data_IF_583188037876
#
_entry.id   IF_583188037876
#
_cell.length_a   1.000
_cell.length_b   1.000
_cell.length_c   1.000
_cell.angle_alpha   90.00
_cell.angle_beta   90.00
_cell.angle_gamma   90.00
#
_symmetry.space_group_name_H-M   'P 1'
#
loop_
_entity.id
_entity.type
_entity.pdbx_description
1 polymer ?
#
# COMPACT_ATOMS: atom_id res chain seq x y z
N UNK A 1 -2.80 -11.38 -15.90
CA UNK A 1 -3.95 -10.93 -14.92
C UNK A 1 -3.00 -11.07 -13.99
N UNK A 2 -2.19 -11.95 -13.22
CA UNK A 2 -0.93 -11.86 -12.11
C UNK A 2 0.23 -10.87 -11.96
N UNK A 3 0.57 -10.81 -13.17
CA UNK A 3 2.21 -9.50 -13.10
C UNK A 3 0.96 -8.07 -13.46
N UNK A 4 -0.14 -8.00 -13.62
CA UNK A 4 -0.36 -6.59 -13.49
C UNK A 4 -0.63 -6.07 -12.04
N UNK A 5 -0.77 -7.13 -11.25
CA UNK A 5 -1.32 -6.81 -9.86
C UNK A 5 -0.10 -5.91 -9.18
N UNK A 6 1.11 -6.11 -8.90
CA UNK A 6 2.43 -5.13 -8.30
C UNK A 6 2.53 -4.36 -9.24
N UNK A 7 1.98 -3.51 -10.31
CA UNK A 7 2.10 -2.28 -10.77
C UNK A 7 0.90 -1.55 -10.65
N UNK A 8 -0.57 -2.35 -10.53
CA UNK A 8 -1.12 -1.76 -10.40
C UNK A 8 -0.95 -1.14 -8.69
N UNK A 9 -0.99 -1.89 -7.54
CA UNK A 9 -0.48 -1.22 -6.73
C UNK A 9 0.65 -0.44 -6.69
N UNK A 10 1.74 -0.64 -7.69
CA UNK A 10 2.55 0.73 -7.55
C UNK A 10 1.99 1.91 -7.91
N UNK A 11 0.82 1.66 -8.72
CA UNK A 11 -0.05 2.92 -9.31
C UNK A 11 -1.00 3.75 -8.06
N UNK A 12 -1.01 2.70 -7.14
CA UNK A 12 -2.47 2.67 -6.05
C UNK A 12 -1.10 3.83 -4.67
N UNK A 13 0.15 3.03 -4.43
CA UNK A 13 0.52 3.77 -3.64
C UNK A 13 1.07 5.02 -4.28
N UNK A 14 1.57 5.10 -5.33
CA UNK A 14 2.26 6.75 -6.03
C UNK A 14 0.29 7.39 -5.69
N UNK A 15 -0.15 7.27 -5.93
CA UNK A 15 -1.28 7.75 -5.50
C UNK A 15 -1.65 8.31 -4.29
N UNK A 16 -1.59 7.38 -3.37
CA UNK A 16 -1.66 7.93 -2.20
C UNK A 16 -0.51 8.56 -1.61
N UNK A 17 0.60 8.38 -2.02
CA UNK A 17 2.00 9.47 -1.76
C UNK A 17 1.50 10.51 -1.97
N UNK A 18 0.67 11.14 -3.57
CA UNK A 18 0.80 12.39 -3.85
C UNK A 18 -0.24 13.14 -3.34
N UNK A 19 -1.52 12.02 -3.05
CA UNK A 19 -3.06 12.50 -2.53
C UNK A 19 -3.33 12.89 -0.73
N UNK A 20 -3.46 10.97 -0.47
CA UNK A 20 -3.80 11.33 0.88
C UNK A 20 -2.86 11.51 1.94
N UNK A 21 -1.39 11.14 1.59
CA UNK A 21 -0.11 11.76 2.70
C UNK A 21 0.32 12.44 2.82
N UNK A 22 -0.19 12.91 1.70
CA UNK A 22 0.17 15.27 1.71
C UNK A 22 -1.01 15.71 1.80
N UNK A 23 -1.76 14.67 2.75
CA UNK A 23 -3.46 15.84 2.80
C UNK A 23 -3.79 16.56 1.95
N UNK A 24 -3.81 16.42 0.44
CA UNK A 24 -4.46 17.10 -1.46
C UNK A 24 -5.53 16.42 -1.22
N UNK A 25 -6.07 15.19 -0.17
CA UNK A 25 -7.44 15.00 -0.18
C UNK A 25 -7.75 14.83 1.22
N UNK A 26 -7.82 15.69 1.84
CA UNK A 26 -8.20 15.91 2.61
C UNK A 26 -9.86 15.95 3.11
N UNK A 27 -10.57 14.99 4.05
CA UNK A 27 -11.62 14.39 4.45
C UNK A 27 -12.30 15.95 5.11
N UNK A 28 -13.47 16.83 4.58
CA UNK A 28 -14.76 17.27 5.51
C UNK A 28 -14.98 18.60 4.59
N UNK A 29 -14.89 18.50 3.26
CA UNK A 29 -15.42 19.91 2.83
C UNK A 29 -16.42 19.67 1.58
N UNK A 30 -16.76 18.25 1.17
CA UNK A 30 -17.80 17.99 0.07
C UNK A 30 -16.50 17.65 -0.98
N UNK A 31 -15.21 17.71 -1.09
CA UNK A 31 -14.81 17.95 -2.45
C UNK A 31 -13.50 16.81 -2.17
N UNK A 32 -14.42 15.75 -1.29
CA UNK A 32 -13.26 13.97 -1.41
C UNK A 32 -13.49 12.94 -2.78
N UNK A 33 -13.59 14.11 -3.73
CA UNK A 33 -13.56 13.21 -5.23
C UNK A 33 -11.91 13.46 -5.80
N UNK A 34 -11.25 12.27 -5.83
CA UNK A 34 -9.64 11.70 -5.99
C UNK A 34 -9.57 12.36 -7.14
N UNK A 35 -11.07 12.30 -8.46
CA UNK A 35 -10.83 12.92 -10.16
C UNK A 35 -10.56 14.15 -9.79
N UNK A 36 -11.36 15.00 -8.54
CA UNK A 36 -10.35 16.90 -8.95
C UNK A 36 -9.40 16.76 -8.66
N UNK A 37 -8.60 16.46 -8.43
CA UNK A 37 -6.71 16.69 -7.94
C UNK A 37 -6.07 15.51 -8.83
N UNK A 38 -6.69 14.20 -9.39
CA UNK A 38 -6.22 14.12 -10.97
C UNK A 38 -6.36 14.67 -11.65
N UNK A 39 -7.05 15.41 -12.10
CA UNK A 39 -7.55 16.44 -12.86
C UNK A 39 -7.02 17.28 -13.43
N UNK A 40 -6.98 18.17 -11.85
CA UNK A 40 -6.44 19.54 -11.60
C UNK A 40 -5.38 19.90 -10.72
N UNK A 41 -4.02 19.11 -10.84
CA UNK A 41 -3.53 18.83 -9.30
C UNK A 41 -3.29 20.32 -9.21
N UNK A 42 -2.38 21.40 -10.00
CA UNK A 42 -2.20 22.59 -9.80
C UNK A 42 -3.05 23.73 -9.30
N UNK A 43 -4.31 23.66 -10.24
CA UNK A 43 -5.35 24.27 -9.67
C UNK A 43 -5.84 23.67 -8.42
N UNK A 44 -5.85 22.83 -7.98
CA UNK A 44 -6.19 22.03 -6.81
C UNK A 44 -5.24 22.79 -5.25
N UNK A 45 -3.57 22.82 -5.97
CA UNK A 45 -2.60 23.57 -5.16
C UNK A 45 -3.30 25.16 -4.79
N UNK A 46 -4.34 25.47 -5.73
CA UNK A 46 -3.89 27.41 -5.40
C UNK A 46 -4.51 27.69 -3.88
N UNK A 47 -4.19 28.54 -3.43
CA UNK A 47 -4.43 29.28 -2.05
C UNK A 47 -5.89 29.23 -1.91
N UNK A 48 -6.79 29.87 -2.68
CA UNK A 48 -8.35 29.60 -2.68
C UNK A 48 -9.09 28.23 -1.77
N UNK A 49 -8.23 26.90 -3.58
CA UNK A 49 -8.39 25.72 -3.42
C UNK A 49 -8.25 25.12 -1.69
N UNK A 50 -7.37 25.43 -1.33
CA UNK A 50 -6.29 24.72 -0.30
C UNK A 50 -7.26 25.63 1.47
N UNK A 51 -7.73 26.63 1.07
CA UNK A 51 -8.44 27.51 2.46
C UNK A 51 -9.55 26.62 2.79
N UNK A 52 -10.32 27.16 1.25
CA UNK A 52 -11.84 26.64 1.27
C UNK A 52 -11.80 25.39 1.27
N UNK A 53 -11.44 24.51 0.54
CA UNK A 53 -11.66 23.27 0.54
C UNK A 53 -11.01 22.19 1.53
N UNK A 54 -9.68 22.69 1.81
CA UNK A 54 -8.60 21.18 2.10
C UNK A 54 -8.91 21.43 3.57
N UNK A 55 -9.12 23.12 4.19
CA UNK A 55 -8.62 22.86 5.45
C UNK A 55 -7.47 23.29 6.05
N UNK A 56 -6.57 23.35 5.43
CA UNK A 56 -5.08 23.39 5.71
C UNK A 56 -4.48 24.86 5.09
N UNK A 57 -3.46 24.96 5.70
CA UNK A 57 -3.09 26.46 5.66
C UNK A 57 -1.78 26.22 4.45
N UNK A 58 -1.82 27.33 3.32
CA UNK A 58 -1.07 27.12 2.07
C UNK A 58 0.02 26.89 2.38
N UNK A 59 0.63 27.59 3.31
CA UNK A 59 1.95 27.41 3.74
C UNK A 59 2.71 26.15 3.71
N UNK A 60 1.65 25.19 4.31
CA UNK A 60 2.33 24.04 5.17
C UNK A 60 1.99 23.02 4.09
N UNK A 61 1.01 23.00 3.24
CA UNK A 61 0.82 22.59 2.22
C UNK A 61 1.41 22.24 0.93
N UNK A 62 2.45 23.66 1.15
CA UNK A 62 2.83 23.81 -0.08
C UNK A 62 4.62 23.52 0.57
N UNK A 63 4.54 23.27 1.66
CA UNK A 63 6.24 23.22 1.91
C UNK A 63 6.25 21.36 2.08
N UNK A 64 4.90 20.85 2.55
CA UNK A 64 4.56 19.44 2.57
C UNK A 64 4.91 18.76 0.87
N UNK A 65 4.24 19.36 -0.32
CA UNK A 65 4.33 19.41 -1.53
C UNK A 65 6.12 19.61 -2.19
N UNK A 66 6.61 20.36 -1.66
CA UNK A 66 8.19 20.80 -2.35
C UNK A 66 8.79 19.60 -1.71
N UNK A 67 8.34 19.03 -0.08
CA UNK A 67 9.64 18.86 0.52
C UNK A 67 9.41 17.17 0.06
N UNK A 68 8.04 16.68 -0.40
CA UNK A 68 8.26 15.48 -1.20
C UNK A 68 9.02 15.13 -2.29
N UNK A 69 8.72 16.50 -3.48
CA UNK A 69 9.50 16.19 -4.18
C UNK A 69 10.98 15.93 -4.52
N UNK A 70 10.97 17.29 -3.69
CA UNK A 70 12.66 17.15 -3.10
C UNK A 70 13.07 16.01 -2.62
N UNK A 71 12.22 15.21 -1.96
CA UNK A 71 12.80 13.71 -1.14
C UNK A 71 12.90 12.68 -1.94
N UNK A 72 12.20 13.03 -3.01
CA UNK A 72 11.75 11.44 -4.01
C UNK A 72 12.75 11.85 -5.16
N UNK A 73 13.29 13.00 -5.42
CA UNK A 73 14.39 13.48 -6.57
C UNK A 73 15.81 12.50 -5.58
N UNK A 74 15.97 12.97 -4.49
CA UNK A 74 17.21 12.95 -3.32
C UNK A 74 17.06 11.07 -3.29
N UNK A 75 15.71 10.56 -3.58
CA UNK A 75 15.98 9.26 -3.48
C UNK A 75 16.59 8.52 -4.89
N UNK A 76 15.98 9.28 -5.81
CA UNK A 76 16.30 8.62 -7.20
C UNK A 76 17.70 8.35 -6.98
N UNK A 77 18.33 10.12 -6.93
CA UNK A 77 19.77 10.20 -7.49
C UNK A 77 20.67 9.18 -6.54
N UNK A 78 19.86 8.84 -4.97
CA UNK A 78 20.96 8.01 -4.16
C UNK A 78 20.98 6.16 -5.10
N UNK A 79 19.78 6.51 -5.53
CA UNK A 79 19.76 4.93 -5.61
C UNK A 79 20.42 5.02 -7.27
N UNK A 80 20.87 5.97 -8.09
CA UNK A 80 21.39 5.84 -8.86
C UNK A 80 22.86 5.74 -9.01
N UNK A 81 23.09 6.37 -7.87
CA UNK A 81 24.81 6.34 -7.32
C UNK A 81 24.95 4.82 -6.99
N UNK A 82 23.77 3.66 -6.39
CA UNK A 82 24.18 2.74 -6.10
C UNK A 82 24.19 2.25 -4.39
N UNK A 83 23.65 4.12 -3.68
CA UNK A 83 23.34 3.71 -2.55
C UNK A 83 22.45 2.91 -2.06
N UNK A 84 22.69 1.31 -1.07
CA UNK A 84 21.92 0.84 -0.56
C UNK A 84 20.39 0.77 -0.14
N UNK A 85 21.42 1.97 1.56
CA UNK A 85 19.84 2.85 1.62
C UNK A 85 19.54 3.78 1.14
N UNK A 86 19.15 4.19 -0.45
CA UNK A 86 19.17 5.83 -0.81
C UNK A 86 17.72 6.22 -0.20
N UNK A 87 16.33 5.08 0.14
CA UNK A 87 15.23 5.29 0.74
C UNK A 87 15.32 5.89 1.87
N UNK A 88 15.80 5.13 3.20
CA UNK A 88 16.24 5.41 4.72
C UNK A 88 16.91 7.27 4.29
N UNK A 89 18.17 6.88 3.85
CA UNK A 89 18.60 8.61 3.23
C UNK A 89 17.82 9.19 2.84
N UNK A 90 17.15 9.38 2.04
CA UNK A 90 16.28 10.22 1.01
C UNK A 90 15.15 10.53 1.93
N UNK A 91 14.36 9.51 2.97
CA UNK A 91 13.37 10.33 3.79
C UNK A 91 13.64 11.31 4.82
N UNK A 92 15.40 10.78 5.81
CA UNK A 92 15.84 11.27 6.49
C UNK A 92 16.06 12.39 6.08
N UNK A 93 16.61 12.99 5.05
CA UNK A 93 17.08 14.00 4.10
C UNK A 93 15.76 15.01 4.07
N UNK A 94 14.78 13.94 3.43
CA UNK A 94 13.22 15.50 3.61
C UNK A 94 13.14 15.44 4.71
N UNK A 95 12.84 14.77 5.44
CA UNK A 95 12.52 15.31 7.23
C UNK A 95 13.16 16.18 7.95
N UNK A 96 14.84 16.51 7.67
CA UNK A 96 15.43 17.54 7.73
C UNK A 96 14.71 18.70 7.19
N UNK A 97 14.94 18.89 5.91
CA UNK A 97 14.05 20.23 4.98
C UNK A 97 12.85 20.25 5.67
N UNK A 98 12.08 19.24 6.03
CA UNK A 98 10.89 19.55 6.27
C UNK A 98 10.71 20.21 7.72
N UNK A 99 11.30 19.77 8.47
CA UNK A 99 11.77 20.21 10.11
C UNK A 99 12.31 21.66 9.85
N UNK A 100 13.59 21.71 8.70
CA UNK A 100 13.68 23.31 9.04
C UNK A 100 12.80 24.19 8.38
N UNK A 101 12.16 23.65 7.43
CA UNK A 101 11.03 24.41 6.56
C UNK A 101 9.71 25.08 7.26
N UNK A 102 9.22 24.01 8.93
CA UNK A 102 8.50 24.16 9.80
C UNK A 102 9.23 25.18 10.34
N UNK A 103 10.81 25.18 11.03
CA UNK A 103 10.91 25.89 12.16
C UNK A 103 10.95 27.25 11.40
N UNK A 104 11.49 27.46 10.40
CA UNK A 104 11.96 28.83 9.07
C UNK A 104 10.31 30.30 8.69
N UNK A 105 9.67 28.82 8.59
CA UNK A 105 8.72 29.55 7.51
C UNK A 105 7.04 29.47 8.03
N UNK A 106 7.34 28.35 8.96
CA UNK A 106 5.80 28.11 9.89
C UNK A 106 6.13 28.78 11.02
N UNK A 107 6.99 28.87 11.99
CA UNK A 107 7.44 29.20 13.15
C UNK A 107 6.50 28.10 13.98
N UNK A 108 6.90 26.67 13.63
CA UNK A 108 6.07 25.83 14.59
C UNK A 108 7.49 24.68 14.70
N UNK A 109 7.64 24.21 15.84
CA UNK A 109 8.08 23.41 16.70
C UNK A 109 8.20 22.05 16.04
N UNK A 110 9.21 21.40 14.95
CA UNK A 110 8.77 20.51 15.02
C UNK A 110 8.68 19.28 15.78
N UNK A 111 8.99 19.15 16.80
CA UNK A 111 9.46 18.30 17.86
C UNK A 111 8.62 18.78 18.83
N UNK A 112 7.77 19.32 18.80
CA UNK A 112 6.56 19.56 20.09
C UNK A 112 5.68 18.27 20.16
N UNK A 113 5.75 17.57 19.54
CA UNK A 113 5.03 16.46 19.54
C UNK A 113 6.07 14.93 20.64
N UNK A 114 7.47 14.82 20.70
CA UNK A 114 8.25 14.85 21.77
C UNK A 114 8.30 14.85 23.00
N UNK A 115 7.44 16.41 23.24
CA UNK A 115 7.51 16.42 24.73
C UNK A 115 6.20 15.91 25.19
N UNK A 116 7.00 14.97 26.34
CA UNK A 116 5.39 13.89 27.08
C UNK A 116 5.71 13.32 26.49
N UNK A 117 6.30 12.55 25.27
CA UNK A 117 5.92 11.35 24.79
C UNK A 117 6.78 10.27 25.71
N UNK A 118 5.78 9.02 25.90
CA UNK A 118 6.70 8.18 26.96
C UNK A 118 7.44 6.80 25.59
N UNK A 119 8.42 6.92 25.75
CA UNK A 119 9.27 5.51 25.31
C UNK A 119 8.95 4.48 25.88
N UNK A 120 8.08 3.93 26.41
CA UNK A 120 7.58 3.35 27.10
C UNK A 120 6.36 2.60 26.21
N UNK A 121 6.03 1.50 25.66
CA UNK A 121 5.07 1.10 25.12
C UNK A 121 3.97 0.59 26.20
N UNK A 122 2.37 1.27 25.56
CA UNK A 122 1.78 0.89 26.46
C UNK A 122 0.97 -0.65 26.56
N UNK A 123 1.55 -1.52 27.07
CA UNK A 123 2.05 -2.96 27.16
C UNK A 123 0.38 -3.34 27.94
N UNK A 124 0.01 -2.60 29.06
CA UNK A 124 -0.78 -2.94 30.23
C UNK A 124 -2.08 -2.45 29.20
N UNK A 125 -2.61 -1.55 28.56
CA UNK A 125 -4.00 -0.68 27.72
C UNK A 125 -4.04 -1.82 26.63
N UNK A 126 -2.47 -2.30 25.89
CA UNK A 126 -2.66 -3.18 24.78
C UNK A 126 -3.49 -5.05 25.39
N UNK A 127 -3.06 -5.13 26.66
CA UNK A 127 -3.46 -6.52 27.35
C UNK A 127 -4.90 -6.39 27.77
N UNK A 128 -5.49 -5.29 27.73
CA UNK A 128 -6.70 -4.99 28.64
C UNK A 128 -7.58 -4.61 27.19
N UNK A 129 -7.16 -3.93 26.43
CA UNK A 129 -8.32 -3.79 25.24
C UNK A 129 -8.22 -4.41 23.99
N UNK A 130 -6.65 -4.72 23.47
CA UNK A 130 -6.97 -5.41 22.32
C UNK A 130 -6.35 -6.94 22.02
N UNK A 131 -5.42 -7.14 22.97
CA UNK A 131 -5.23 -9.31 23.13
C UNK A 131 -5.91 -9.78 23.50
N UNK A 132 -6.43 -10.48 22.52
CA UNK A 132 -7.45 -11.62 22.66
C UNK A 132 -8.72 -10.98 22.78
N UNK A 133 -9.06 -9.77 22.31
CA UNK A 133 -10.88 -8.83 22.63
C UNK A 133 -11.51 -9.44 21.06
N UNK A 134 -11.99 -10.85 21.12
CA UNK A 134 -12.67 -11.46 19.86
C UNK A 134 -14.05 -10.42 20.14
N UNK A 135 -14.65 -10.21 19.52
CA UNK A 135 -16.34 -9.93 19.84
C UNK A 135 -16.92 -10.23 17.92
N UNK A 136 -16.96 -11.85 18.25
CA UNK A 136 -18.09 -12.66 17.40
C UNK A 136 -19.29 -12.39 16.88
N UNK A 137 -19.88 -11.78 18.35
CA UNK A 137 -21.48 -11.40 18.56
C UNK A 137 -22.35 -10.18 17.72
N UNK A 138 -21.29 -9.18 17.77
CA UNK A 138 -22.00 -7.82 17.35
C UNK A 138 -21.43 -7.99 15.94
N UNK A 139 -20.27 -8.93 15.26
CA UNK A 139 -19.72 -9.04 14.15
C UNK A 139 -20.89 -10.23 13.45
N UNK A 140 -21.56 -10.96 13.65
CA UNK A 140 -23.25 -11.36 13.14
C UNK A 140 -24.32 -10.64 13.28
N UNK A 141 -23.67 -9.43 14.18
CA UNK A 141 -25.23 -8.80 14.15
C UNK A 141 -24.95 -8.07 12.53
N UNK A 142 -24.40 -7.46 11.51
CA UNK A 142 -24.70 -7.16 10.55
C UNK A 142 -25.55 -8.25 9.63
N UNK A 143 -25.45 -8.76 10.10
CA UNK A 143 -25.80 -10.30 9.16
C UNK A 143 -25.09 -11.18 8.93
N UNK A 144 -25.61 -12.47 8.79
CA UNK A 144 -24.95 -13.50 8.51
C UNK A 144 -24.53 -13.87 6.91
N UNK A 145 -24.98 -13.27 6.10
CA UNK A 145 -24.74 -12.80 4.64
C UNK A 145 -23.52 -12.02 4.36
N UNK A 146 -23.81 -11.04 5.41
CA UNK A 146 -22.95 -10.02 5.06
C UNK A 146 -21.50 -10.16 5.90
N UNK A 147 -21.49 -10.71 7.14
CA UNK A 147 -20.20 -11.33 7.62
C UNK A 147 -19.74 -12.26 6.46
N UNK A 148 -20.00 -13.78 5.94
CA UNK A 148 -19.41 -14.53 5.19
C UNK A 148 -19.39 -13.93 3.94
N UNK A 149 -19.70 -12.89 3.14
CA UNK A 149 -18.99 -11.82 2.59
C UNK A 149 -18.19 -11.16 2.60
N UNK A 150 -17.90 -10.47 3.80
CA UNK A 150 -16.88 -9.46 3.92
C UNK A 150 -15.52 -10.51 4.61
N UNK A 151 -15.81 -11.96 5.27
CA UNK A 151 -15.06 -12.47 5.57
C UNK A 151 -14.07 -12.74 3.99
N UNK A 152 -14.92 -13.75 3.42
CA UNK A 152 -14.23 -13.60 2.01
C UNK A 152 -13.65 -13.05 1.04
N UNK A 153 -14.44 -11.27 1.31
CA UNK A 153 -13.89 -10.48 0.59
C UNK A 153 -12.62 -10.16 1.34
N UNK A 154 -12.28 -10.05 2.31
CA UNK A 154 -10.76 -9.85 3.40
C UNK A 154 -9.90 -10.67 2.91
N UNK A 155 -10.17 -12.14 2.77
CA UNK A 155 -9.46 -13.59 2.85
C UNK A 155 -8.56 -13.24 1.50
N UNK A 156 -9.78 -12.50 0.63
CA UNK A 156 -8.97 -12.71 -1.05
C UNK A 156 -8.35 -11.50 -1.09
N UNK A 157 -8.31 -10.53 -0.48
CA UNK A 157 -7.57 -9.33 -0.69
C UNK A 157 -6.37 -9.18 -0.01
N UNK A 158 -6.04 -10.03 0.94
CA UNK A 158 -5.09 -10.58 2.33
C UNK A 158 -4.36 -11.47 1.02
N UNK A 159 -5.03 -12.54 0.61
CA UNK A 159 -4.45 -13.59 -0.46
C UNK A 159 -3.42 -12.66 -1.50
N UNK A 160 -4.66 -12.19 -2.14
CA UNK A 160 -3.99 -11.66 -3.59
C UNK A 160 -2.80 -10.47 -3.21
N UNK A 161 -3.21 -9.54 -2.23
CA UNK A 161 -2.24 -8.36 -1.90
C UNK A 161 -0.61 -9.25 -1.74
N UNK A 162 -0.44 -10.17 -0.48
CA UNK A 162 0.62 -11.45 -0.56
C UNK A 162 1.06 -11.67 -1.98
N UNK A 163 0.40 -12.82 -2.81
CA UNK A 163 1.03 -13.42 -3.99
C UNK A 163 1.59 -11.86 -4.83
N UNK A 164 0.89 -11.27 -4.73
CA UNK A 164 1.12 -9.53 -6.11
C UNK A 164 2.60 -9.42 -5.14
N UNK A 165 3.14 -8.79 -4.08
CA UNK A 165 4.34 -8.69 -3.79
C UNK A 165 5.17 -9.83 -3.41
N UNK A 166 4.59 -11.12 -2.52
CA UNK A 166 5.68 -11.98 -2.83
C UNK A 166 6.65 -12.05 -4.59
N UNK A 167 5.66 -12.30 -5.41
CA UNK A 167 5.58 -12.23 -7.14
C UNK A 167 6.38 -11.20 -7.45
N UNK A 168 6.49 -9.38 -6.86
CA UNK A 168 7.41 -8.84 -7.33
C UNK A 168 8.23 -9.07 -6.61
N UNK A 169 8.28 -9.20 -5.74
CA UNK A 169 9.45 -9.28 -4.53
C UNK A 169 10.40 -10.37 -4.95
N UNK A 170 10.21 -11.02 -5.42
CA UNK A 170 10.48 -13.16 -5.80
C UNK A 170 10.99 -12.35 -7.36
N UNK A 171 10.97 -11.84 -8.06
CA UNK A 171 11.13 -11.39 -9.33
C UNK A 171 12.75 -10.48 -9.59
N UNK A 172 12.71 -10.23 -8.63
CA UNK A 172 13.29 -8.96 -8.27
C UNK A 172 14.88 -9.23 -7.71
N UNK A 173 14.67 -10.20 -7.24
CA UNK A 173 15.18 -11.08 -6.02
C UNK A 173 16.17 -12.28 -7.36
N UNK A 174 15.68 -12.18 -8.59
CA UNK A 174 15.94 -13.72 -9.07
C UNK A 174 15.77 -14.76 -8.71
N UNK A 175 14.93 -14.92 -7.66
CA UNK A 175 13.97 -16.05 -7.05
C UNK A 175 13.23 -17.05 -7.43
N UNK A 176 12.61 -16.25 -8.73
CA UNK A 176 11.69 -16.74 -9.89
C UNK A 176 12.24 -17.95 -10.49
N UNK A 177 11.73 -18.94 -11.36
CA UNK A 177 11.99 -19.92 -12.06
C UNK A 177 11.47 -19.03 -13.88
N UNK A 178 11.87 -19.61 -14.96
CA UNK A 178 11.25 -19.43 -16.03
C UNK A 178 10.34 -18.72 -16.57
N UNK A 179 9.21 -19.40 -15.81
CA UNK A 179 7.72 -18.96 -16.21
C UNK A 179 7.50 -18.16 -15.17
N UNK A 180 8.25 -17.18 -14.32
CA UNK A 180 7.61 -16.28 -13.28
C UNK A 180 7.10 -16.75 -11.99
N UNK A 181 7.33 -18.22 -12.01
CA UNK A 181 6.54 -18.25 -10.21
C UNK A 181 7.67 -18.55 -9.24
N UNK A 182 7.30 -18.16 -8.17
CA UNK A 182 8.21 -18.40 -7.08
C UNK A 182 8.02 -19.42 -6.62
N UNK A 183 9.46 -20.70 -6.28
CA UNK A 183 9.49 -21.90 -5.70
C UNK A 183 9.13 -21.73 -3.91
N UNK A 184 8.69 -22.29 -3.43
CA UNK A 184 7.93 -22.46 -2.23
C UNK A 184 7.07 -21.17 -1.89
N UNK A 185 5.99 -20.82 -2.75
CA UNK A 185 5.24 -20.18 -2.84
C UNK A 185 3.95 -21.14 -1.64
N UNK A 186 3.70 -22.12 -1.66
CA UNK A 186 2.77 -22.37 -0.52
C UNK A 186 3.17 -22.20 0.65
N UNK A 187 4.52 -22.67 1.23
CA UNK A 187 5.13 -21.88 2.82
C UNK A 187 4.96 -20.65 2.86
N UNK A 188 5.27 -19.91 1.84
CA UNK A 188 5.17 -18.18 2.33
C UNK A 188 4.17 -18.00 2.77
N UNK A 189 2.85 -18.50 1.71
CA UNK A 189 1.33 -17.76 1.83
C UNK A 189 1.14 -18.48 3.12
N UNK A 190 1.80 -19.57 4.06
CA UNK A 190 1.37 -20.55 5.15
C UNK A 190 2.05 -19.11 6.28
N UNK A 191 3.14 -19.21 5.88
CA UNK A 191 3.66 -18.14 6.63
C UNK A 191 3.31 -16.76 7.17
N UNK A 192 2.29 -16.45 6.02
CA UNK A 192 1.97 -15.36 5.81
C UNK A 192 0.85 -14.92 6.94
N UNK A 193 -0.49 -16.21 6.37
CA UNK A 193 -1.59 -16.14 7.14
C UNK A 193 -0.99 -17.03 8.31
N UNK A 194 -0.49 -17.43 8.93
CA UNK A 194 -0.20 -17.74 10.66
C UNK A 194 0.71 -16.33 11.09
N UNK A 195 1.15 -15.59 10.41
CA UNK A 195 1.30 -14.12 10.78
C UNK A 195 0.12 -13.03 10.91
N UNK A 196 -0.75 -12.93 9.84
CA UNK A 196 -2.19 -12.65 10.05
C UNK A 196 -3.07 -12.97 11.12
N UNK A 197 -3.16 -14.37 11.56
CA UNK A 197 -3.78 -14.53 12.77
C UNK A 197 -3.00 -14.65 13.91
N UNK A 198 -1.81 -14.35 13.88
CA UNK A 198 -1.07 -13.94 15.54
C UNK A 198 -1.30 -12.57 15.42
N UNK A 199 -1.11 -11.72 14.19
CA UNK A 199 -1.50 -10.21 14.37
C UNK A 199 -3.16 -9.92 14.74
N UNK A 200 -4.12 -10.62 14.25
CA UNK A 200 -5.66 -10.27 14.95
C UNK A 200 -5.38 -10.84 16.30
N UNK A 201 -4.94 -11.95 17.09
CA UNK A 201 -4.40 -11.93 18.28
C UNK A 201 -4.39 -11.13 19.23
N UNK A 202 -3.29 -10.47 18.31
CA UNK A 202 -2.04 -9.31 19.06
C UNK A 202 -3.86 -7.87 19.09
N UNK A 203 -4.86 -7.89 18.16
CA UNK A 203 -5.89 -6.72 17.95
C UNK A 203 -5.24 -5.47 16.90
N UNK A 204 -4.30 -6.11 15.82
CA UNK A 204 -3.60 -5.45 14.89
C UNK A 204 -4.55 -5.62 13.37
N UNK A 205 -4.38 -4.63 12.79
CA UNK A 205 -4.72 -5.15 11.19
C UNK A 205 -4.06 -6.81 10.49
N UNK A 206 -4.22 -7.09 9.45
CA UNK A 206 -3.37 -8.14 9.14
C UNK A 206 -2.38 -7.99 8.62
N UNK A 207 -1.47 -9.06 8.80
CA UNK A 207 -0.35 -9.00 8.80
C UNK A 207 0.31 -9.40 7.33
N UNK A 208 1.15 -8.35 6.47
CA UNK A 208 0.85 -9.13 4.77
C UNK A 208 2.75 -9.00 4.59
N UNK A 209 3.14 -9.31 3.38
CA UNK A 209 4.24 -8.90 2.95
C UNK A 209 4.35 -7.79 2.23
N UNK A 210 5.58 -6.91 3.18
CA UNK A 210 6.01 -5.51 2.41
C UNK A 210 7.06 -5.72 1.35
N UNK A 211 6.47 -4.73 0.01
CA UNK A 211 7.32 -4.74 -1.15
C UNK A 211 8.73 -3.76 -0.38
N UNK A 212 9.04 -3.49 0.20
CA UNK A 212 10.09 -3.08 0.70
C UNK A 212 11.09 -4.10 0.81
N UNK A 213 10.61 -5.05 1.72
CA UNK A 213 11.35 -6.28 1.86
C UNK A 213 12.19 -6.75 0.44
N UNK A 214 11.57 -5.99 -0.75
CA UNK A 214 12.62 -6.32 -1.98
C UNK A 214 14.05 -5.48 -1.77
N UNK A 215 13.96 -4.50 -1.04
CA UNK A 215 15.63 -4.17 -0.68
C UNK A 215 16.92 -4.68 0.34
N UNK A 216 16.01 -4.91 1.09
CA UNK A 216 16.65 -6.30 2.31
C UNK A 216 17.28 -7.57 1.06
N UNK A 217 16.32 -8.05 0.38
CA UNK A 217 16.91 -8.89 -0.59
C UNK A 217 17.83 -8.24 -1.95
N UNK A 218 18.03 -7.30 -2.25
CA UNK A 218 18.80 -7.07 -3.12
C UNK A 218 20.05 -6.26 -2.32
N UNK A 219 20.16 -5.98 -1.21
CA UNK A 219 21.21 -6.16 -0.08
C UNK A 219 21.92 -7.34 -0.10
N UNK A 220 21.59 -8.55 -0.08
CA UNK A 220 21.71 -10.06 -0.49
C UNK A 220 21.01 -10.53 1.17
N UNK A 221 20.36 -10.51 1.29
CA UNK A 221 19.74 -11.11 2.30
C UNK A 221 19.00 -12.20 1.75
N UNK A 222 19.00 -13.51 2.13
CA UNK A 222 18.44 -14.66 1.18
C UNK A 222 18.18 -15.69 2.23
N UNK A 223 18.65 -15.76 3.52
CA UNK A 223 18.09 -16.64 4.90
C UNK A 223 17.04 -16.08 5.53
N UNK A 224 16.23 -16.76 6.41
CA UNK A 224 15.28 -16.62 7.16
C UNK A 224 16.11 -15.70 8.25
N UNK A 225 17.16 -15.43 8.56
CA UNK A 225 17.98 -15.07 9.86
C UNK A 225 17.76 -13.38 8.74
N UNK A 226 17.86 -13.05 7.82
CA UNK A 226 17.31 -11.97 7.70
C UNK A 226 15.97 -11.11 8.05
N UNK A 227 14.82 -12.40 7.87
CA UNK A 227 13.42 -11.99 8.48
C UNK A 227 13.49 -12.03 9.82
N UNK A 228 14.17 -12.73 10.62
CA UNK A 228 14.70 -12.88 12.02
C UNK A 228 14.96 -11.40 12.43
N UNK A 229 16.27 -10.85 12.03
CA UNK A 229 16.87 -9.59 11.84
C UNK A 229 15.85 -8.29 11.91
N UNK A 230 15.04 -8.70 11.00
CA UNK A 230 13.84 -7.60 10.71
C UNK A 230 12.83 -7.77 11.96
N UNK A 231 12.37 -8.83 11.94
CA UNK A 231 11.42 -9.18 13.25
C UNK A 231 12.02 -8.55 14.75
N UNK A 232 13.60 -8.32 14.94
CA UNK A 232 13.98 -8.13 16.00
C UNK A 232 13.91 -6.54 16.16
N UNK A 233 14.45 -6.11 14.87
CA UNK A 233 14.35 -4.74 14.52
C UNK A 233 13.22 -3.90 14.62
N UNK A 234 11.81 -4.18 14.30
CA UNK A 234 10.41 -3.94 14.39
C UNK A 234 10.36 -4.10 16.02
N UNK A 235 11.01 -5.17 16.74
CA UNK A 235 10.30 -5.20 18.23
C UNK A 235 11.11 -4.01 18.79
N UNK A 236 12.09 -3.87 18.34
CA UNK A 236 13.15 -2.74 18.81
C UNK A 236 12.79 -1.32 18.48
N UNK A 237 11.88 -1.06 17.55
CA UNK A 237 11.49 0.10 17.18
C UNK A 237 10.22 0.05 17.91
N UNK A 238 9.66 -0.80 18.73
CA UNK A 238 8.35 -0.24 19.44
C UNK A 238 8.86 1.17 20.55
N UNK A 239 9.86 0.50 21.09
CA UNK A 239 10.66 1.48 21.75
C UNK A 239 10.76 3.09 21.79
N UNK A 240 11.27 2.92 20.25
CA UNK A 240 11.38 4.29 19.54
C UNK A 240 9.96 5.10 18.66
N UNK A 241 9.07 4.32 18.89
CA UNK A 241 7.68 4.41 17.93
C UNK A 241 7.37 6.52 18.49
N UNK A 242 7.59 6.56 19.28
CA UNK A 242 7.51 8.40 19.24
C UNK A 242 8.61 9.16 18.09
N UNK A 243 9.69 8.55 17.89
CA UNK A 243 10.81 8.95 17.35
C UNK A 243 10.10 9.20 15.57
N UNK A 244 9.45 7.64 15.21
CA UNK A 244 9.02 7.55 14.53
C UNK A 244 7.75 8.32 13.87
N UNK A 245 6.85 9.24 15.21
CA UNK A 245 5.67 10.06 14.83
C UNK A 245 6.36 11.49 14.73
N UNK A 246 7.20 11.40 14.38
CA UNK A 246 7.77 12.94 14.40
C UNK A 246 8.13 13.07 12.37
N UNK A 247 8.34 11.81 11.91
CA UNK A 247 8.76 11.20 10.57
C UNK A 247 7.32 12.56 9.87
N UNK A 248 7.65 13.29 8.94
CA UNK A 248 6.44 13.96 8.12
C UNK A 248 6.09 13.44 7.00
N UNK A 249 5.13 13.27 7.08
CA UNK A 249 3.98 12.61 5.83
C UNK A 249 4.89 12.99 4.70
N UNK A 250 4.86 13.77 3.97
CA UNK A 250 6.13 14.60 3.24
C UNK A 250 7.07 13.48 2.55
N UNK A 251 8.17 12.46 3.60
CA UNK A 251 9.05 12.52 3.76
C UNK A 251 8.49 10.63 3.24
N UNK A 252 7.36 10.43 3.74
CA UNK A 252 7.04 8.64 3.81
C UNK A 252 6.48 8.87 2.01
N UNK A 253 5.38 9.89 2.16
CA UNK A 253 5.41 10.28 0.14
C UNK A 253 6.03 9.74 -0.59
N UNK A 254 7.82 10.50 -0.11
CA UNK A 254 8.83 10.51 -1.19
C UNK A 254 8.96 8.87 -1.32
N UNK A 255 9.17 8.30 -0.17
CA UNK A 255 9.53 6.94 -0.44
C UNK A 255 8.30 5.78 -0.95
N UNK A 256 7.61 6.12 -0.73
CA UNK A 256 5.98 5.83 -1.15
C UNK A 256 5.88 5.56 -2.83
N UNK A 257 6.28 6.93 -3.34
CA UNK A 257 6.11 7.04 -4.61
C UNK A 257 7.24 6.36 -5.19
N UNK A 258 8.48 6.44 -4.87
CA UNK A 258 9.86 5.46 -5.74
C UNK A 258 9.40 4.38 -5.25
N UNK A 259 8.95 3.65 -4.38
CA UNK A 259 8.61 2.26 -4.63
C UNK A 259 7.44 1.98 -5.39
N UNK A 260 6.64 2.47 -5.85
CA UNK A 260 5.70 2.90 -6.48
C UNK A 260 6.10 2.76 -7.96
N UNK A 261 7.11 3.46 -8.37
CA UNK A 261 8.15 3.44 -9.53
C UNK A 261 8.88 2.47 -10.03
N UNK A 262 9.05 1.79 -8.94
CA UNK A 262 9.86 0.10 -9.26
C UNK A 262 8.98 -0.82 -8.88
N UNK A 263 7.78 -0.99 -8.58
CA UNK A 263 6.60 -1.63 -8.98
C UNK A 263 6.15 -1.55 -10.33
N UNK A 264 6.03 -1.07 -11.17
CA UNK A 264 5.53 -0.26 -12.37
C UNK A 264 6.26 -1.34 -13.31
N UNK A 265 7.88 -1.69 -13.18
CA UNK A 265 8.52 -2.10 -13.91
C UNK A 265 7.83 -4.18 -13.96
N UNK A 266 7.31 -4.54 -13.08
CA UNK A 266 6.43 -5.49 -13.70
C UNK A 266 5.37 -5.42 -14.92
N UNK A 267 5.21 -4.42 -15.15
CA UNK A 267 4.72 -4.20 -16.41
C UNK A 267 5.51 -4.83 -17.91
N UNK A 268 7.12 -4.75 -18.10
CA UNK A 268 7.25 -5.63 -18.94
C UNK A 268 6.93 -7.27 -18.98
N UNK A 269 6.55 -7.63 -18.04
CA UNK A 269 6.55 -8.81 -18.13
C UNK A 269 4.69 -9.32 -18.54
N UNK A 270 3.92 -8.35 -18.70
CA UNK A 270 2.44 -8.71 -19.20
C UNK A 270 2.70 -8.30 -21.09
N UNK A 271 2.33 -9.26 -22.08
CA UNK A 271 2.14 -8.97 -23.34
C UNK A 271 1.11 -8.32 -23.80
N UNK A 272 1.69 -6.79 -23.93
CA UNK A 272 0.71 -6.19 -24.85
C UNK A 272 -0.08 -6.63 -25.85
N UNK A 273 0.25 -7.58 -26.70
CA UNK A 273 -0.40 -7.50 -27.93
C UNK A 273 -1.36 -8.40 -27.64
N UNK A 274 -1.79 -9.55 -26.30
CA UNK A 274 -2.39 -10.07 -25.82
C UNK A 274 -3.92 -9.52 -25.18
N UNK A 275 -4.93 -9.05 -25.64
CA UNK A 275 -6.07 -8.78 -25.21
C UNK A 275 -6.92 -9.86 -23.98
N UNK A 276 -6.32 -10.57 -24.37
CA UNK A 276 -6.71 -11.54 -23.17
C UNK A 276 -6.00 -11.33 -21.92
N UNK A 277 -5.04 -10.70 -21.92
CA UNK A 277 -3.98 -10.25 -21.23
C UNK A 277 -4.47 -9.11 -20.12
N UNK A 278 -4.04 -7.90 -21.39
CA UNK A 278 -3.61 -6.40 -21.05
C UNK A 278 -5.17 -5.73 -21.23
N UNK A 279 -6.16 -6.52 -21.24
CA UNK A 279 -7.15 -5.22 -20.52
C UNK A 279 -7.41 -5.99 -19.24
N UNK A 280 -7.94 -6.70 -18.49
CA UNK A 280 -7.88 -6.65 -17.45
C UNK A 280 -6.85 -6.37 -16.36
N UNK A 281 -5.56 -6.25 -17.00
CA UNK A 281 -4.17 -5.14 -16.39
C UNK A 281 -4.68 -3.75 -16.22
N UNK A 282 -4.77 -3.25 -17.92
CA UNK A 282 -5.14 -2.05 -17.58
C UNK A 282 -6.56 -1.59 -16.47
N UNK A 283 -7.60 -2.37 -16.78
CA UNK A 283 -8.65 -2.10 -15.83
C UNK A 283 -7.89 -1.92 -14.65
N UNK A 284 -7.25 -3.08 -14.21
CA UNK A 284 -6.62 -3.27 -12.57
C UNK A 284 -5.68 -1.60 -12.87
N UNK A 285 -5.13 -1.51 -13.51
CA UNK A 285 -3.94 -0.11 -13.33
C UNK A 285 -4.62 1.03 -12.98
N UNK A 286 -6.37 0.56 -13.39
CA UNK A 286 -6.98 2.29 -13.57
C UNK A 286 -7.92 1.89 -11.80
N UNK A 287 -8.46 0.67 -11.82
CA UNK A 287 -9.41 0.62 -10.84
C UNK A 287 -8.74 0.86 -9.27
N UNK A 288 -7.13 0.42 -9.38
CA UNK A 288 -6.84 0.33 -8.00
C UNK A 288 -6.60 1.58 -7.47
N UNK A 289 -5.75 2.65 -8.16
CA UNK A 289 -5.98 4.50 -7.50
C UNK A 289 -6.83 4.96 -7.53
N UNK A 290 -8.05 4.85 -8.54
CA UNK A 290 -9.04 5.67 -8.91
C UNK A 290 -10.21 5.23 -7.07
N UNK A 291 -10.30 3.86 -6.84
CA UNK A 291 -11.14 3.39 -5.77
C UNK A 291 -10.13 3.55 -4.37
N UNK A 292 -9.45 3.45 -4.38
CA UNK A 292 -8.40 3.65 -3.28
C UNK A 292 -7.72 2.03 -2.42
N UNK A 293 -8.37 0.73 -3.51
CA UNK A 293 -8.49 -0.17 -2.87
C UNK A 293 -8.12 -1.44 -3.77
N UNK A 294 -7.06 -2.40 -3.12
CA UNK A 294 -6.57 -3.13 -3.92
C UNK A 294 -7.90 -4.57 -4.36
N UNK A 295 -8.73 -4.78 -3.72
CA UNK A 295 -9.78 -5.53 -3.72
C UNK A 295 -10.72 -4.89 -4.81
N UNK A 296 -11.18 -3.88 -5.02
CA UNK A 296 -12.32 -3.53 -6.07
C UNK A 296 -11.24 -3.67 -7.76
N UNK A 297 -9.85 -3.15 -7.19
CA UNK A 297 -9.33 -3.44 -8.85
C UNK A 297 -9.22 -4.52 -8.93
N UNK A 298 -8.82 -5.51 -8.13
CA UNK A 298 -8.67 -6.80 -8.33
C UNK A 298 -9.83 -7.80 -8.95
N UNK A 299 -11.00 -7.16 -8.01
CA UNK A 299 -12.21 -7.77 -8.45
C UNK A 299 -12.87 -7.28 -10.18
N UNK A 300 -12.63 -6.19 -10.54
CA UNK A 300 -13.17 -5.79 -11.97
C UNK A 300 -12.20 -6.68 -12.69
N UNK A 301 -10.88 -6.33 -12.71
CA UNK A 301 -10.19 -7.50 -13.40
C UNK A 301 -10.21 -8.69 -13.71
N UNK A 302 -10.82 -9.33 -12.39
CA UNK A 302 -11.45 -10.57 -12.91
C UNK A 302 -13.19 -10.78 -13.37
N UNK A 303 -13.66 -10.08 -13.68
CA UNK A 303 -14.75 -10.25 -14.02
C UNK A 303 -14.65 -9.90 -15.19
N UNK A 304 -13.85 -8.86 -15.88
CA UNK A 304 -13.41 -8.59 -17.17
C UNK A 304 -12.52 -9.58 -17.75
N UNK A 305 -11.51 -10.48 -17.35
CA UNK A 305 -11.04 -11.38 -17.49
C UNK A 305 -11.71 -12.35 -18.38
N UNK A 306 -13.24 -12.66 -17.07
CA UNK A 306 -13.91 -13.84 -17.30
C UNK A 306 -15.07 -13.44 -18.35
N UNK A 307 -15.45 -12.17 -18.67
CA UNK A 307 -15.85 -11.98 -19.42
C UNK A 307 -15.40 -12.18 -20.70
N UNK A 308 -13.72 -11.45 -20.85
CA UNK A 308 -13.24 -11.64 -22.62
C UNK A 308 -12.96 -12.94 -22.90
N UNK A 309 -12.74 -13.71 -21.88
CA UNK A 309 -12.63 -15.48 -22.13
C UNK A 309 -13.50 -16.01 -22.39
N UNK A 310 -15.16 -15.68 -22.13
CA UNK A 310 -16.55 -16.04 -22.22
C UNK A 310 -17.09 -15.88 -23.70
N UNK A 311 -16.86 -14.56 -24.19
CA UNK A 311 -16.88 -13.79 -25.53
C UNK A 311 -16.14 -14.36 -26.61
N UNK A 312 -14.99 -14.98 -25.75
CA UNK A 312 -13.84 -14.69 -27.21
C UNK A 312 -13.95 -16.53 -27.32
N UNK A 313 -14.78 -17.29 -26.87
CA UNK A 313 -14.80 -18.64 -27.44
C UNK A 313 -14.00 -19.56 -26.53
N UNK A 314 -13.14 -19.23 -25.20
CA UNK A 314 -12.18 -19.27 -24.57
C UNK A 314 -12.79 -19.78 -23.08
N UNK A 315 -14.07 -19.80 -22.52
CA UNK A 315 -14.65 -20.52 -21.88
C UNK A 315 -14.35 -21.23 -21.21
N UNK A 316 -13.26 -22.10 -21.52
CA UNK A 316 -12.71 -23.52 -20.99
C UNK A 316 -11.50 -23.59 -20.05
N UNK A 317 -10.97 -22.13 -20.91
CA UNK A 317 -9.54 -22.00 -20.19
C UNK A 317 -9.57 -21.61 -19.09
N UNK A 318 -11.18 -20.85 -18.46
CA UNK A 318 -10.67 -19.88 -17.05
C UNK A 318 -11.14 -21.49 -16.24
N UNK A 319 -10.56 -20.97 -15.10
CA UNK A 319 -10.69 -21.99 -13.84
C UNK A 319 -12.37 -21.96 -13.25
N UNK A 320 -12.78 -23.12 -12.62
CA UNK A 320 -13.92 -22.70 -11.76
C UNK A 320 -13.70 -21.68 -10.93
N UNK A 321 -12.78 -21.91 -10.45
CA UNK A 321 -12.63 -20.81 -9.12
C UNK A 321 -12.36 -19.39 -9.23
N UNK A 322 -12.07 -19.08 -11.00
CA UNK A 322 -12.13 -17.92 -11.11
C UNK A 322 -13.38 -17.18 -11.58
N UNK A 323 -13.98 -18.33 -11.88
CA UNK A 323 -15.73 -18.06 -12.38
C UNK A 323 -16.24 -17.76 -11.08
N UNK A 324 -16.11 -18.57 -9.72
CA UNK A 324 -16.96 -18.37 -8.83
C UNK A 324 -16.50 -16.99 -7.84
N UNK A 325 -15.05 -16.64 -7.71
CA UNK A 325 -14.39 -15.49 -7.66
C UNK A 325 -15.29 -14.55 -8.15
N UNK A 326 -15.13 -14.33 -9.45
CA UNK A 326 -15.66 -13.05 -10.14
C UNK A 326 -17.57 -13.24 -10.05
N UNK A 327 -17.95 -13.75 -9.84
CA UNK A 327 -19.59 -13.90 -9.48
C UNK A 327 -19.75 -13.43 -7.77
N UNK A 328 -18.87 -13.65 -6.94
CA UNK A 328 -18.95 -13.70 -5.86
C UNK A 328 -18.27 -11.75 -5.49
N UNK A 329 -17.47 -11.02 -6.71
CA UNK A 329 -17.27 -10.00 -6.75
C UNK A 329 -18.12 -9.28 -7.50
N UNK A 330 -19.11 -9.32 -8.48
CA UNK A 330 -20.44 -9.24 -8.89
C UNK A 330 -21.32 -9.13 -7.67
N UNK A 331 -21.19 -10.07 -7.06
CA UNK A 331 -22.77 -9.70 -6.05
C UNK A 331 -22.21 -8.93 -4.84
N UNK A 332 -20.68 -8.52 -4.51
CA UNK A 332 -19.99 -7.63 -3.89
C UNK A 332 -20.50 -6.46 -4.36
N UNK A 333 -20.38 -5.79 -5.11
CA UNK A 333 -20.45 -4.75 -5.96
C UNK A 333 -21.64 -3.99 -5.67
N UNK A 334 -23.13 -5.16 -6.21
CA UNK A 334 -24.71 -4.92 -5.89
C UNK A 334 -25.28 -5.26 -4.79
N UNK A 335 -24.50 -6.15 -3.84
CA UNK A 335 -25.51 -6.54 -3.02
C UNK A 335 -24.37 -6.18 -1.33
N UNK A 336 -23.62 -5.57 -1.29
CA UNK A 336 -22.90 -5.04 -0.18
C UNK A 336 -22.77 -3.37 -0.50
N UNK A 337 -23.67 -2.72 0.22
CA UNK A 337 -23.83 -1.07 0.12
C UNK A 337 -23.36 -0.69 1.81
#
# INVERSE_FOLDING_TARGET
>A
MRLGIGPAIGLMLMNIGVGSNVGVYAEGNGYTDPFYVMRDFFGAMTPSVIKDHMGAEYSTMVLTVITMFVGLFVIILLSKKGVKAAVLVGMLASSVIYWAGEAIFLHVNPFASLQGASFVPPFHDMAATTLFKFDFTDFFRIGWFTAITLVITFCMIDMFDTIGTLVGTASRAGMTDKDGNMPNMKEALTSDAIGTVAGACCGTSTVTTFVESASGVEAGGRTGLTALTTAVMFLACIFIAPIAAIIPAAATSSALIYVGILMLQGLKNVDFNDLDQIVPVFIMLIAMPISGSIGHGIGLAMISYTIIKVFSGKAKDVSVLTYVIAALFIVKFFAVV
#
